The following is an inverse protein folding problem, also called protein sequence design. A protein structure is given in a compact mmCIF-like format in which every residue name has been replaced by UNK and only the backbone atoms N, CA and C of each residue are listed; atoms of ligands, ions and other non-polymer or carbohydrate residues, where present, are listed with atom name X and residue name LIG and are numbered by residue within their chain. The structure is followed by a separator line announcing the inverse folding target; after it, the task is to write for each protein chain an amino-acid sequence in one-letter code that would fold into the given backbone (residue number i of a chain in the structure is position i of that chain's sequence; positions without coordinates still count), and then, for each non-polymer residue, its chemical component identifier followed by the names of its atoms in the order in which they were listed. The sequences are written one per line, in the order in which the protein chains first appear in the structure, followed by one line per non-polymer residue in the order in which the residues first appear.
data_IF_244256874932
#
_entry.id   IF_244256874932
#
_cell.length_a   1.000
_cell.length_b   1.000
_cell.length_c   1.000
_cell.angle_alpha   90.00
_cell.angle_beta   90.00
_cell.angle_gamma   90.00
#
_symmetry.space_group_name_H-M   'P 1'
#
loop_
_entity.id
_entity.type
_entity.pdbx_description
1 polymer ?
#
# COMPACT_ATOMS: atom_id res chain seq x y z
N UNK A 1 16.36 -18.74 -1.42
CA UNK A 1 17.23 -17.42 -1.89
C UNK A 1 17.16 -16.27 -1.47
N UNK A 2 17.86 -15.65 -0.86
CA UNK A 2 17.81 -14.41 -0.20
C UNK A 2 18.04 -13.19 -1.74
N UNK A 3 16.63 -12.86 -1.93
CA UNK A 3 16.96 -11.57 -3.45
C UNK A 3 17.83 -10.45 -3.11
N UNK A 4 18.20 -9.81 -1.91
CA UNK A 4 18.49 -9.02 -1.29
C UNK A 4 19.84 -9.43 -0.98
N UNK A 5 20.48 -10.47 -1.04
CA UNK A 5 21.56 -11.11 -1.26
C UNK A 5 22.72 -10.65 -2.70
N UNK A 6 21.59 -10.83 -3.69
CA UNK A 6 22.35 -10.94 -4.61
C UNK A 6 21.97 -9.50 -5.25
N UNK A 7 21.46 -8.57 -4.99
CA UNK A 7 21.07 -7.48 -5.21
C UNK A 7 22.35 -7.02 -4.78
N UNK A 8 22.48 -6.59 -3.24
CA UNK A 8 23.30 -6.34 -2.54
C UNK A 8 24.76 -6.53 -2.74
N UNK A 9 25.19 -7.82 -3.35
CA UNK A 9 26.69 -7.97 -3.89
C UNK A 9 27.00 -7.89 -5.15
N UNK A 10 25.81 -7.80 -6.12
CA UNK A 10 26.25 -7.75 -7.43
C UNK A 10 26.08 -5.91 -8.33
N UNK A 11 24.76 -5.05 -7.44
CA UNK A 11 25.15 -3.95 -8.22
C UNK A 11 23.81 -4.14 -9.31
N UNK A 12 24.18 -3.96 -10.14
CA UNK A 12 23.53 -4.48 -11.83
C UNK A 12 24.46 -4.88 -12.15
N UNK A 13 24.02 -6.46 -12.83
CA UNK A 13 25.31 -7.36 -13.44
C UNK A 13 25.59 -6.67 -14.13
N UNK A 14 26.99 -6.71 -14.61
CA UNK A 14 27.50 -6.39 -16.10
C UNK A 14 26.28 -7.47 -17.25
N UNK A 15 26.05 -6.82 -18.13
CA UNK A 15 25.55 -7.47 -19.36
C UNK A 15 26.20 -8.62 -19.56
N UNK A 16 25.73 -10.29 -18.64
CA UNK A 16 26.24 -11.23 -19.59
C UNK A 16 26.06 -11.46 -21.17
N UNK A 17 27.29 -11.73 -21.80
CA UNK A 17 27.31 -12.14 -23.07
C UNK A 17 25.64 -12.65 -23.76
N UNK A 18 24.85 -12.55 -24.41
CA UNK A 18 23.89 -13.13 -25.22
C UNK A 18 25.13 -14.41 -26.49
N UNK A 19 24.44 -15.57 -26.37
CA UNK A 19 23.59 -16.26 -25.79
C UNK A 19 23.67 -16.85 -24.59
N UNK A 20 22.89 -17.12 -23.68
CA UNK A 20 22.92 -18.02 -22.19
C UNK A 20 23.64 -19.45 -22.22
N UNK A 21 24.27 -19.96 -21.98
CA UNK A 21 24.66 -21.35 -21.30
C UNK A 21 23.49 -22.09 -20.82
N UNK A 22 23.21 -23.45 -21.58
CA UNK A 22 22.51 -24.37 -20.98
C UNK A 22 21.19 -24.11 -20.39
N UNK A 23 19.84 -23.71 -21.08
CA UNK A 23 18.66 -23.74 -20.56
C UNK A 23 18.52 -25.14 -19.58
N UNK A 24 18.82 -26.56 -18.99
CA UNK A 24 18.51 -27.87 -18.50
C UNK A 24 19.30 -26.93 -16.93
N UNK A 25 20.45 -25.92 -16.45
CA UNK A 25 20.25 -25.72 -15.41
C UNK A 25 19.61 -24.49 -14.64
N UNK A 26 19.44 -24.74 -13.78
CA UNK A 26 18.22 -23.68 -13.06
C UNK A 26 18.50 -22.03 -13.54
N UNK A 27 18.41 -21.48 -14.19
CA UNK A 27 18.61 -20.35 -15.04
C UNK A 27 17.82 -19.09 -14.50
N UNK A 28 16.93 -19.54 -13.99
CA UNK A 28 15.57 -18.58 -13.62
C UNK A 28 15.63 -17.52 -12.57
N UNK A 29 16.81 -17.90 -11.35
CA UNK A 29 16.55 -17.07 -10.37
C UNK A 29 17.80 -16.03 -10.48
N UNK A 30 18.99 -16.22 -10.89
CA UNK A 30 19.63 -14.80 -11.20
C UNK A 30 19.21 -13.81 -12.25
N UNK A 31 18.21 -14.17 -13.47
CA UNK A 31 17.45 -13.47 -13.81
C UNK A 31 16.73 -12.67 -13.34
N UNK A 32 16.08 -13.70 -12.31
CA UNK A 32 14.80 -12.82 -11.72
C UNK A 32 15.50 -12.11 -10.94
N UNK A 33 16.80 -12.16 -10.20
CA UNK A 33 17.44 -11.20 -9.17
C UNK A 33 18.03 -9.90 -10.27
N UNK A 34 18.69 -10.28 -11.43
CA UNK A 34 18.83 -9.16 -12.00
C UNK A 34 17.56 -8.06 -12.67
N UNK A 35 16.78 -9.17 -13.03
CA UNK A 35 15.63 -7.78 -13.57
C UNK A 35 14.86 -6.95 -12.38
N UNK A 36 15.10 -7.29 -11.13
CA UNK A 36 14.57 -6.78 -9.81
C UNK A 36 15.45 -5.72 -9.34
N UNK A 37 16.63 -5.71 -9.70
CA UNK A 37 17.61 -4.65 -9.66
C UNK A 37 17.89 -4.04 -10.42
N UNK A 38 17.26 -3.84 -11.91
CA UNK A 38 16.85 -3.19 -12.48
C UNK A 38 16.04 -2.26 -12.21
N UNK A 39 14.57 -2.93 -12.03
CA UNK A 39 13.56 -2.02 -11.78
C UNK A 39 14.10 -1.29 -10.03
N UNK A 40 14.70 -1.83 -9.36
CA UNK A 40 14.94 -1.26 -8.43
C UNK A 40 16.25 0.09 -8.67
N UNK A 41 16.69 0.29 -9.86
CA UNK A 41 17.66 1.15 -10.16
C UNK A 41 18.62 1.28 -9.33
N UNK A 42 19.15 -0.43 -9.25
CA UNK A 42 20.23 -0.64 -7.46
C UNK A 42 21.51 -0.24 -8.56
N UNK A 43 22.41 0.99 -8.00
CA UNK A 43 24.23 1.37 -8.26
C UNK A 43 25.26 0.46 -7.60
N UNK A 44 26.02 -0.32 -7.83
CA UNK A 44 26.91 -0.87 -7.57
C UNK A 44 27.54 -0.49 -6.27
N UNK A 45 27.57 0.86 -6.28
CA UNK A 45 28.88 1.57 -5.70
C UNK A 45 28.12 2.02 -4.47
N UNK A 46 26.85 2.73 -4.90
CA UNK A 46 26.00 3.82 -3.87
C UNK A 46 25.08 2.62 -3.32
N UNK A 47 24.50 1.69 -4.01
CA UNK A 47 23.01 0.82 -3.43
C UNK A 47 21.78 0.80 -3.80
N UNK A 48 20.71 0.66 -3.00
CA UNK A 48 19.14 1.10 -3.60
C UNK A 48 18.88 1.87 -2.55
N UNK A 49 18.13 2.89 -3.00
CA UNK A 49 17.62 3.93 -2.35
C UNK A 49 16.28 3.50 -1.87
N UNK A 50 15.59 3.77 -0.16
CA UNK A 50 14.11 3.18 -0.08
C UNK A 50 13.08 3.56 -1.39
N UNK A 51 13.03 4.93 -2.15
CA UNK A 51 12.31 4.50 -2.53
C UNK A 51 12.37 3.91 -3.94
N UNK A 52 13.53 3.59 -4.37
CA UNK A 52 14.00 2.81 -5.65
C UNK A 52 13.41 1.32 -5.25
N UNK A 53 13.54 1.25 -3.81
CA UNK A 53 13.32 -0.35 -3.31
C UNK A 53 11.91 -0.52 -3.61
N UNK A 54 10.85 0.36 -3.04
CA UNK A 54 9.42 0.45 -3.10
C UNK A 54 9.12 0.24 -4.70
N UNK A 55 9.37 1.14 -5.25
CA UNK A 55 8.81 1.31 -6.49
C UNK A 55 9.25 0.25 -7.20
N UNK A 56 10.83 -0.52 -7.21
CA UNK A 56 10.87 -1.38 -8.34
C UNK A 56 10.36 -2.56 -7.85
N UNK A 57 10.15 -2.70 -6.64
CA UNK A 57 9.56 -4.04 -5.95
C UNK A 57 8.25 -4.23 -6.81
N UNK A 58 7.54 -3.07 -6.35
CA UNK A 58 5.93 -3.05 -6.66
C UNK A 58 5.79 -2.90 -8.81
N UNK A 59 6.85 -2.15 -8.82
CA UNK A 59 6.70 -2.54 -10.70
C UNK A 59 7.30 -4.13 -11.04
N UNK A 60 8.28 -4.81 -10.38
CA UNK A 60 8.59 -6.11 -10.61
C UNK A 60 7.25 -7.24 -9.81
N UNK A 61 6.54 -7.03 -9.09
CA UNK A 61 5.22 -8.04 -8.56
C UNK A 61 4.04 -7.40 -9.77
N UNK A 62 4.00 -6.23 -10.11
CA UNK A 62 3.21 -6.21 -11.05
C UNK A 62 3.34 -6.76 -12.58
N UNK A 63 4.83 -6.64 -13.23
CA UNK A 63 5.36 -7.20 -14.01
C UNK A 63 5.08 -8.62 -14.07
N UNK A 64 5.34 -9.32 -13.60
CA UNK A 64 5.07 -10.52 -12.69
C UNK A 64 3.55 -11.37 -12.60
N UNK A 65 2.79 -10.27 -12.60
CA UNK A 65 1.63 -10.57 -12.31
C UNK A 65 0.97 -11.03 -10.90
N UNK A 66 2.49 -11.04 -9.92
CA UNK A 66 2.10 -12.29 -8.41
C UNK A 66 1.22 -10.74 -7.50
N UNK A 67 0.04 -11.99 -7.16
CA UNK A 67 -0.89 -11.20 -6.55
C UNK A 67 -0.53 -10.67 -5.13
N UNK A 68 -0.02 -9.42 -5.01
CA UNK A 68 1.12 -9.22 -3.88
C UNK A 68 0.62 -7.65 -3.83
N UNK A 69 0.96 -6.97 -2.50
CA UNK A 69 1.34 -5.74 -2.57
C UNK A 69 2.59 -5.53 -2.07
N UNK A 70 3.27 -4.03 -2.02
CA UNK A 70 4.13 -4.16 -1.00
C UNK A 70 4.18 -2.82 -0.54
N UNK A 71 4.13 -2.90 0.86
CA UNK A 71 4.19 -1.63 1.78
C UNK A 71 5.63 -1.25 2.43
N UNK A 72 5.63 0.22 2.17
CA UNK A 72 6.88 0.48 2.91
C UNK A 72 6.95 1.31 3.51
N UNK A 73 7.40 1.20 5.24
CA UNK A 73 7.22 2.12 6.39
C UNK A 73 8.75 2.33 6.64
N UNK A 74 8.69 3.69 6.82
CA UNK A 74 10.00 4.34 7.83
C UNK A 74 9.68 4.78 9.36
N UNK A 75 10.82 5.01 9.73
CA UNK A 75 10.90 4.87 11.47
C UNK A 75 10.00 6.43 11.74
N UNK A 76 9.54 7.35 10.75
CA UNK A 76 8.41 8.61 11.18
C UNK A 76 7.15 8.15 11.52
N UNK A 77 6.70 6.70 11.65
CA UNK A 77 5.24 6.05 11.65
C UNK A 77 6.08 5.17 12.83
N UNK A 78 6.58 5.45 14.07
CA UNK A 78 6.87 5.14 15.54
C UNK A 78 6.12 3.34 15.43
N UNK A 79 4.54 3.17 15.13
CA UNK A 79 4.25 1.97 15.42
C UNK A 79 4.17 0.92 14.51
N UNK A 80 5.01 1.30 13.44
CA UNK A 80 5.30 -0.22 12.32
C UNK A 80 6.44 -0.93 12.48
N UNK A 81 7.21 0.13 13.07
CA UNK A 81 8.81 -0.47 12.46
C UNK A 81 9.21 -0.97 14.31
N UNK A 82 7.61 -1.28 14.92
CA UNK A 82 8.05 -2.17 16.52
C UNK A 82 7.83 -3.51 16.34
N UNK A 83 8.68 -4.13 16.86
CA UNK A 83 8.80 -5.57 16.81
C UNK A 83 7.21 -6.40 17.19
N UNK A 84 6.50 -5.88 18.19
CA UNK A 84 5.00 -6.55 18.25
C UNK A 84 4.56 -6.48 17.00
N UNK A 85 4.43 -5.53 15.93
CA UNK A 85 3.44 -5.03 14.70
C UNK A 85 4.43 -6.08 13.91
N UNK A 86 5.60 -6.29 13.85
CA UNK A 86 6.37 -7.02 12.82
C UNK A 86 5.87 -8.38 13.06
N UNK A 87 6.07 -8.77 14.11
CA UNK A 87 5.42 -9.88 14.56
C UNK A 87 4.43 -10.44 13.90
N UNK A 88 3.16 -9.27 14.69
CA UNK A 88 1.90 -9.97 13.74
C UNK A 88 1.80 -9.70 11.99
N UNK A 89 2.53 -8.86 11.74
CA UNK A 89 2.87 -8.95 9.95
C UNK A 89 3.04 -10.12 9.56
N UNK A 90 4.18 -10.84 9.98
CA UNK A 90 4.59 -11.86 9.71
C UNK A 90 4.08 -13.12 10.09
N UNK A 91 2.76 -13.01 11.34
CA UNK A 91 2.03 -14.28 11.35
C UNK A 91 0.82 -13.87 10.76
N UNK A 92 0.41 -12.86 9.99
CA UNK A 92 -0.78 -12.86 8.57
C UNK A 92 0.06 -13.12 7.29
N UNK A 93 1.11 -13.65 6.90
CA UNK A 93 1.82 -13.97 5.90
C UNK A 93 2.56 -13.24 5.25
N UNK A 94 3.22 -11.83 5.96
CA UNK A 94 4.09 -10.86 5.52
C UNK A 94 5.31 -11.63 5.22
N UNK A 95 5.91 -11.09 4.29
CA UNK A 95 7.32 -11.42 4.15
C UNK A 95 7.98 -9.72 4.36
N UNK A 96 8.73 -10.59 5.29
CA UNK A 96 9.71 -9.14 6.20
C UNK A 96 10.97 -9.37 5.49
N UNK A 97 11.21 -7.73 4.90
CA UNK A 97 12.75 -7.30 4.69
C UNK A 97 12.64 -5.73 5.60
N UNK A 98 13.80 -6.06 6.48
CA UNK A 98 14.42 -5.01 6.72
C UNK A 98 15.53 -3.97 6.71
N UNK A 99 15.70 -2.49 6.38
CA UNK A 99 16.87 -1.99 6.66
C UNK A 99 17.38 -1.28 8.55
N UNK A 100 18.48 -2.14 7.99
CA UNK A 100 19.69 -1.42 9.18
C UNK A 100 20.29 -0.49 9.50
N UNK A 101 19.97 0.55 9.67
CA UNK A 101 20.59 2.06 9.15
C UNK A 101 21.51 1.88 9.98
N UNK A 102 23.17 2.30 9.99
CA UNK A 102 24.05 2.90 10.61
C UNK A 102 23.83 4.43 10.78
N UNK A 103 24.56 4.76 12.09
CA UNK A 103 24.15 5.93 12.95
C UNK A 103 25.16 6.34 13.45
N UNK A 104 25.30 7.97 13.60
CA UNK A 104 26.34 8.62 14.96
C UNK A 104 25.12 9.43 15.30
N UNK A 105 26.00 8.97 16.63
CA UNK A 105 25.20 10.10 17.37
C UNK A 105 26.05 11.63 17.75
N UNK A 106 25.93 12.50 17.44
CA UNK A 106 26.50 13.89 17.30
C UNK A 106 25.56 14.92 17.89
N UNK A 107 25.80 15.75 19.35
CA UNK A 107 25.13 16.76 19.38
C UNK A 107 24.27 16.27 20.28
N UNK A 108 23.86 14.84 20.38
CA UNK A 108 22.28 14.19 21.20
C UNK A 108 21.25 13.89 20.19
N UNK A 109 21.97 13.97 19.06
CA UNK A 109 21.23 13.94 17.59
C UNK A 109 21.70 12.12 16.88
N UNK A 110 21.24 12.02 16.02
CA UNK A 110 21.29 10.73 15.49
C UNK A 110 21.06 10.86 13.80
N UNK A 111 22.57 10.65 13.29
CA UNK A 111 22.56 10.98 11.89
C UNK A 111 23.30 9.98 11.29
N UNK A 112 22.48 10.01 10.07
CA UNK A 112 22.27 8.47 9.08
C UNK A 112 23.66 8.36 8.30
N UNK A 113 24.53 7.45 8.51
CA UNK A 113 25.22 7.32 7.92
C UNK A 113 25.43 5.95 6.59
N UNK A 114 24.48 5.43 6.73
CA UNK A 114 24.89 4.01 5.88
C UNK A 114 23.42 3.23 5.84
N UNK A 115 23.28 2.16 5.50
CA UNK A 115 22.90 0.86 5.99
C UNK A 115 22.58 -0.35 5.10
N UNK A 116 22.35 -1.50 5.24
CA UNK A 116 21.83 -2.42 4.80
C UNK A 116 20.88 -3.35 4.67
N UNK A 117 20.42 -3.45 4.06
CA UNK A 117 18.86 -4.23 3.90
C UNK A 117 18.89 -5.96 4.17
N UNK A 118 17.85 -6.47 4.86
CA UNK A 118 18.27 -8.13 5.22
C UNK A 118 16.66 -8.80 5.43
N UNK A 119 16.72 -9.56 5.11
CA UNK A 119 15.38 -10.65 4.97
C UNK A 119 15.49 -10.82 6.24
N UNK A 120 14.05 -10.74 6.87
CA UNK A 120 13.66 -11.55 8.15
C UNK A 120 13.35 -12.93 7.79
N UNK A 121 13.66 -13.70 8.64
CA UNK A 121 13.40 -15.34 8.89
C UNK A 121 13.00 -16.32 9.85
N UNK A 122 12.84 -15.16 11.12
CA UNK A 122 12.51 -15.01 12.29
C UNK A 122 12.22 -14.32 13.18
N UNK A 123 11.41 -13.92 14.06
CA UNK A 123 11.49 -13.16 15.33
C UNK A 123 10.68 -14.02 16.12
N UNK A 124 11.49 -13.85 17.57
CA UNK A 124 10.92 -14.61 18.98
C UNK A 124 11.06 -13.62 20.15
N UNK A 125 10.01 -13.55 20.92
CA UNK A 125 10.16 -12.69 22.20
C UNK A 125 10.21 -13.59 22.95
N UNK A 126 11.46 -13.66 23.80
CA UNK A 126 11.78 -14.52 25.19
C UNK A 126 11.79 -13.63 26.51
N UNK A 127 12.21 -14.44 27.58
CA UNK A 127 12.36 -13.86 29.14
C UNK A 127 14.02 -12.99 28.37
N UNK A 128 14.82 -13.67 27.40
CA UNK A 128 15.90 -12.80 27.27
C UNK A 128 15.62 -11.33 26.66
N UNK A 129 14.60 -10.99 26.14
CA UNK A 129 14.07 -9.92 25.00
C UNK A 129 13.82 -10.35 24.02
N UNK A 130 13.37 -9.20 22.86
CA UNK A 130 12.76 -9.82 21.68
C UNK A 130 14.17 -10.08 20.92
N UNK A 131 14.24 -10.65 20.08
CA UNK A 131 15.01 -11.11 18.85
C UNK A 131 14.60 -11.33 17.35
N UNK A 132 15.16 -10.68 16.47
CA UNK A 132 15.32 -10.86 15.07
C UNK A 132 16.38 -11.84 14.71
N UNK A 133 15.96 -12.75 13.83
CA UNK A 133 16.60 -13.72 12.78
C UNK A 133 16.64 -12.86 11.30
N UNK A 134 17.81 -13.13 11.02
CA UNK A 134 17.70 -12.20 9.33
C UNK A 134 18.79 -13.43 8.56
N UNK A 135 18.05 -13.12 7.56
CA UNK A 135 19.14 -13.45 6.30
C UNK A 135 20.54 -12.32 5.93
N UNK A 136 21.79 -12.38 6.74
CA UNK A 136 22.23 -11.85 6.08
C UNK A 136 22.64 -11.74 5.02
N UNK A 137 22.63 -10.76 3.44
CA UNK A 137 23.35 -11.00 2.48
C UNK A 137 24.86 -10.45 2.37
N UNK A 138 25.62 -10.68 3.47
CA UNK A 138 27.01 -10.16 3.45
C UNK A 138 27.95 -11.10 3.91
N UNK A 139 28.69 -12.09 3.47
CA UNK A 139 29.76 -12.97 4.56
C UNK A 139 30.31 -13.91 3.04
N UNK A 140 30.51 -13.69 1.89
CA UNK A 140 31.44 -14.70 1.27
C UNK A 140 31.98 -14.02 -0.15
N UNK A 141 33.31 -13.41 0.06
CA UNK A 141 34.38 -12.93 -0.83
C UNK A 141 34.70 -13.30 -2.10
N UNK A 142 33.93 -14.57 -2.41
CA UNK A 142 34.30 -15.49 -3.04
C UNK A 142 34.14 -15.90 -4.96
N UNK A 143 32.65 -15.58 -5.16
CA UNK A 143 31.84 -15.54 -6.60
C UNK A 143 30.79 -14.46 -6.41
N UNK A 144 31.02 -13.49 -7.49
CA UNK A 144 29.68 -12.94 -7.97
C UNK A 144 28.77 -13.00 -8.81
N UNK A 145 29.30 -14.62 -9.21
CA UNK A 145 27.97 -15.35 -9.89
C UNK A 145 27.52 -16.37 -8.96
N UNK A 146 27.86 -16.77 -7.79
CA UNK A 146 27.26 -17.60 -6.83
C UNK A 146 26.22 -17.46 -5.79
N UNK A 147 24.75 -17.39 -5.94
CA UNK A 147 23.63 -17.37 -4.79
C UNK A 147 24.46 -18.53 -3.84
N UNK A 148 25.35 -17.23 -2.72
CA UNK A 148 25.56 -18.30 -1.50
C UNK A 148 24.27 -18.48 -0.63
N UNK A 149 24.73 -19.42 0.73
CA UNK A 149 23.73 -19.96 1.69
C UNK A 149 23.79 -18.48 2.37
N UNK A 150 22.39 -18.15 2.99
CA UNK A 150 22.37 -16.98 3.53
C UNK A 150 22.62 -17.15 5.05
N UNK A 151 23.42 -16.25 5.49
CA UNK A 151 24.31 -16.48 6.88
C UNK A 151 23.01 -15.96 7.92
N UNK A 152 22.30 -17.00 8.72
CA UNK A 152 21.92 -16.43 9.58
C UNK A 152 22.30 -15.46 10.58
N UNK A 153 21.64 -14.25 11.31
CA UNK A 153 22.49 -13.31 12.19
C UNK A 153 21.20 -12.86 12.79
N UNK A 154 21.44 -13.09 14.32
CA UNK A 154 20.47 -12.75 15.51
C UNK A 154 20.94 -11.76 15.78
N UNK A 155 19.79 -10.84 16.25
CA UNK A 155 19.81 -9.42 17.14
C UNK A 155 18.71 -8.77 17.52
N UNK A 156 19.11 -8.93 19.26
CA UNK A 156 18.34 -8.92 20.54
C UNK A 156 17.98 -7.07 20.03
N UNK A 157 16.91 -7.01 20.11
CA UNK A 157 16.10 -5.79 19.14
C UNK A 157 15.85 -4.62 20.79
N UNK A 158 15.56 -3.73 20.85
CA UNK A 158 15.79 -2.30 22.00
C UNK A 158 14.74 -1.28 21.69
N UNK A 159 13.82 -1.04 22.05
CA UNK A 159 13.19 -0.04 21.31
C UNK A 159 14.07 1.75 22.27
N UNK A 160 14.56 2.67 21.28
CA UNK A 160 15.14 3.45 21.37
C UNK A 160 14.42 5.19 20.81
N UNK A 161 13.83 5.70 21.82
CA UNK A 161 13.88 7.24 21.24
C UNK A 161 14.57 8.10 21.33
N UNK A 162 14.78 9.04 20.12
CA UNK A 162 15.57 9.91 19.96
C UNK A 162 15.33 10.92 18.76
N UNK A 163 16.46 11.91 18.50
CA UNK A 163 16.29 12.50 17.48
C UNK A 163 16.56 11.75 16.35
N UNK A 164 16.34 11.67 15.54
CA UNK A 164 16.75 11.32 14.07
C UNK A 164 16.82 11.40 12.74
N UNK A 165 18.15 12.59 12.14
CA UNK A 165 18.22 13.40 11.25
C UNK A 165 16.98 14.21 10.82
N UNK A 166 16.75 14.91 12.42
CA UNK A 166 15.74 15.93 12.33
C UNK A 166 14.57 15.30 13.33
N UNK A 167 14.13 14.24 13.04
CA UNK A 167 12.53 13.86 13.54
C UNK A 167 13.00 12.89 14.34
N UNK A 168 11.74 13.53 15.67
CA UNK A 168 11.71 12.71 17.24
C UNK A 168 10.74 11.55 16.23
N UNK A 169 11.75 10.00 16.59
CA UNK A 169 11.21 9.22 16.51
C UNK A 169 11.10 8.07 17.77
N UNK A 170 10.65 7.04 17.71
CA UNK A 170 11.56 5.44 18.18
C UNK A 170 11.54 4.24 17.16
N UNK A 171 12.96 3.96 17.34
CA UNK A 171 13.20 3.13 16.65
C UNK A 171 13.84 1.71 17.07
N UNK A 172 14.15 0.54 16.85
CA UNK A 172 14.39 -0.62 16.87
C UNK A 172 15.47 -0.92 16.73
N UNK A 173 16.67 -0.48 18.42
CA UNK A 173 17.84 -0.76 17.88
C UNK A 173 18.46 -1.97 18.18
N UNK A 174 19.65 -2.15 16.75
CA UNK A 174 19.91 -4.04 16.83
C UNK A 174 21.10 -4.04 17.61
N UNK A 175 21.82 -4.68 18.54
CA UNK A 175 22.22 -5.23 19.38
C UNK A 175 22.83 -4.05 20.28
N UNK A 176 24.01 -3.84 20.93
CA UNK A 176 24.79 -3.22 21.55
C UNK A 176 25.94 -1.46 21.36
N UNK A 177 25.94 -1.93 19.81
CA UNK A 177 27.21 -1.16 19.32
C UNK A 177 26.54 0.60 18.94
N UNK A 178 27.86 1.20 19.49
CA UNK A 178 27.48 2.37 19.93
C UNK A 178 28.35 3.62 18.42
N UNK A 179 28.80 2.93 18.34
CA UNK A 179 30.00 2.81 16.47
C UNK A 179 30.37 2.26 15.59
N UNK A 180 29.13 2.25 14.33
CA UNK A 180 27.97 2.55 14.89
C UNK A 180 26.56 2.31 15.35
N UNK A 181 25.89 3.02 15.73
CA UNK A 181 24.63 2.76 16.53
C UNK A 181 23.87 1.94 15.41
N UNK A 182 23.30 1.12 15.12
CA UNK A 182 22.33 0.30 14.16
C UNK A 182 20.82 0.26 14.37
N UNK A 183 20.46 0.80 13.55
CA UNK A 183 18.56 0.82 13.60
C UNK A 183 17.84 -0.08 12.64
N UNK A 184 16.81 -0.29 13.35
CA UNK A 184 15.85 -0.77 11.96
C UNK A 184 14.73 0.18 11.62
N UNK A 185 15.32 1.28 10.53
CA UNK A 185 14.97 1.98 10.06
C UNK A 185 13.92 2.64 8.87
N UNK A 186 14.10 1.04 8.31
CA UNK A 186 12.64 0.93 7.29
C UNK A 186 12.02 -0.59 7.85
N UNK A 187 11.09 -0.66 7.40
CA UNK A 187 10.50 -2.35 6.99
C UNK A 187 9.92 -2.27 5.52
N UNK A 188 10.13 -3.15 4.90
CA UNK A 188 9.71 -3.28 3.71
C UNK A 188 8.29 -4.80 3.70
N UNK A 189 7.75 -5.04 3.59
CA UNK A 189 6.78 -6.15 3.58
C UNK A 189 6.11 -6.54 2.15
N UNK A 190 6.11 -7.35 1.78
CA UNK A 190 5.42 -8.19 0.71
C UNK A 190 4.13 -8.74 1.80
N UNK A 191 2.67 -8.48 1.24
CA UNK A 191 1.61 -9.07 1.76
C UNK A 191 1.18 -9.41 0.15
N UNK A 192 0.00 -10.53 0.70
CA UNK A 192 -0.45 -11.25 -0.54
C UNK A 192 -1.89 -10.08 -0.59
N UNK A 193 -2.22 -10.32 -1.62
CA UNK A 193 -3.47 -8.82 -1.95
C UNK A 193 -4.12 -9.74 -1.46
N UNK A 194 -5.24 -8.49 -0.77
CA UNK A 194 -6.24 -8.69 -0.40
C UNK A 194 -7.64 -7.76 -1.05
N UNK A 195 -9.02 -8.25 -0.68
CA UNK A 195 -10.04 -7.29 -0.78
C UNK A 195 -11.21 -7.71 -0.01
N UNK A 196 -11.87 -6.69 0.16
CA UNK A 196 -12.51 -6.34 1.36
C UNK A 196 -14.46 -6.34 0.62
N UNK A 197 -14.96 -6.83 1.36
CA UNK A 197 -16.98 -6.64 1.39
C UNK A 197 -17.74 -6.56 2.31
N UNK A 198 -18.47 -6.17 2.11
CA UNK A 198 -19.62 -6.14 3.04
C UNK A 198 -20.71 -7.50 2.94
N UNK A 199 -20.37 -8.53 2.44
CA UNK A 199 -21.06 -9.57 1.98
C UNK A 199 -22.17 -10.10 2.68
N UNK A 200 -21.47 -9.86 4.06
CA UNK A 200 -22.64 -10.53 5.56
C UNK A 200 -22.70 -8.98 6.30
N UNK A 201 -24.02 -8.70 6.28
CA UNK A 201 -24.71 -7.52 6.95
C UNK A 201 -24.02 -7.39 8.11
N UNK A 202 -23.56 -6.20 8.86
CA UNK A 202 -22.56 -5.92 9.86
C UNK A 202 -21.34 -6.84 10.26
N UNK A 203 -20.58 -7.36 9.31
CA UNK A 203 -19.34 -8.23 8.92
C UNK A 203 -18.59 -7.90 7.57
N UNK A 204 -17.49 -7.53 7.96
CA UNK A 204 -16.17 -7.56 6.67
C UNK A 204 -15.91 -8.79 6.47
N UNK A 205 -16.34 -8.94 5.03
CA UNK A 205 -15.71 -10.16 4.50
C UNK A 205 -14.34 -10.08 3.88
N UNK A 206 -13.25 -10.76 4.11
CA UNK A 206 -11.77 -10.71 3.57
C UNK A 206 -10.91 -11.88 2.97
N UNK A 207 -10.96 -11.40 1.54
CA UNK A 207 -10.28 -12.36 0.80
C UNK A 207 -8.94 -12.21 0.46
N UNK A 208 -8.15 -13.13 0.81
CA UNK A 208 -6.24 -13.17 0.37
C UNK A 208 -6.03 -14.11 -0.03
N UNK A 209 -5.07 -13.87 -1.44
CA UNK A 209 -4.88 -14.60 -2.29
C UNK A 209 -3.39 -15.18 -1.59
N UNK A 210 -3.42 -16.61 -1.96
CA UNK A 210 -1.96 -17.23 -1.63
C UNK A 210 -1.00 -16.39 -2.75
N UNK A 211 0.64 -16.64 -1.97
CA UNK A 211 1.36 -16.35 -2.45
C UNK A 211 2.14 -17.22 -3.07
N UNK A 212 1.60 -18.70 -2.76
CA UNK A 212 2.44 -19.64 -3.30
C UNK A 212 1.35 -20.91 -3.85
N UNK A 213 0.26 -20.29 -4.25
CA UNK A 213 -0.91 -21.48 -4.70
C UNK A 213 -1.92 -20.41 -5.52
N UNK A 214 -2.90 -21.19 -6.46
CA UNK A 214 -3.67 -20.18 -6.63
C UNK A 214 -5.24 -19.90 -5.76
N UNK A 215 -4.97 -20.49 -4.30
CA UNK A 215 -6.04 -20.79 -3.51
C UNK A 215 -5.80 -19.49 -3.14
N UNK A 216 -7.72 -18.85 -2.82
CA UNK A 216 -7.70 -17.48 -2.24
C UNK A 216 -8.60 -18.21 -0.41
N UNK A 217 -8.32 -17.35 0.56
CA UNK A 217 -8.29 -17.61 1.92
C UNK A 217 -9.56 -16.56 1.86
N UNK A 218 -11.05 -16.93 2.47
CA UNK A 218 -12.31 -16.11 2.95
C UNK A 218 -11.98 -16.42 4.62
N UNK A 219 -12.25 -14.62 5.43
CA UNK A 219 -12.32 -14.95 6.70
C UNK A 219 -13.40 -13.89 6.74
N UNK A 220 -14.16 -13.90 7.44
CA UNK A 220 -15.16 -13.02 8.32
C UNK A 220 -14.90 -12.25 9.62
N UNK A 221 -15.09 -10.85 9.69
CA UNK A 221 -14.34 -10.02 10.16
C UNK A 221 -16.01 -9.27 11.27
N UNK A 222 -16.61 -9.83 12.35
CA UNK A 222 -17.54 -9.05 12.99
C UNK A 222 -17.39 -7.49 12.94
N UNK A 223 -18.25 -6.46 12.76
CA UNK A 223 -18.37 -4.82 12.87
C UNK A 223 -18.94 -5.05 14.15
N UNK A 224 -19.05 -3.82 15.16
CA UNK A 224 -19.65 -3.47 16.15
C UNK A 224 -21.00 -2.50 15.30
N UNK A 225 -20.95 -2.85 14.18
CA UNK A 225 -21.95 -1.93 13.23
C UNK A 225 -23.36 -2.43 12.76
N UNK A 226 -24.16 -2.60 13.41
CA UNK A 226 -25.12 -3.16 14.07
C UNK A 226 -26.58 -3.45 12.68
N UNK A 227 -26.09 -2.16 12.45
CA UNK A 227 -27.24 -1.79 10.85
C UNK A 227 -26.87 -1.79 9.63
N UNK A 228 -25.51 -2.69 9.53
CA UNK A 228 -24.92 -2.22 8.72
C UNK A 228 -23.85 -1.73 7.96
N UNK A 229 -22.89 -1.48 6.68
CA UNK A 229 -22.03 -0.46 6.38
C UNK A 229 -22.29 -0.17 5.28
N UNK A 230 -22.46 1.56 5.12
CA UNK A 230 -22.64 1.94 4.20
C UNK A 230 -21.78 2.61 3.63
N UNK A 231 -20.27 2.53 3.89
CA UNK A 231 -19.06 2.88 3.15
C UNK A 231 -17.91 2.31 3.79
N UNK A 232 -16.76 1.77 2.90
CA UNK A 232 -15.68 1.40 2.99
C UNK A 232 -14.29 2.28 2.52
N UNK A 233 -13.24 2.39 3.48
CA UNK A 233 -12.18 2.53 2.95
C UNK A 233 -10.98 1.99 3.73
N UNK A 234 -9.86 1.03 2.80
CA UNK A 234 -8.80 0.63 3.29
C UNK A 234 -7.78 1.49 3.32
N UNK A 235 -7.14 1.38 4.38
CA UNK A 235 -5.91 2.19 5.31
C UNK A 235 -4.71 1.08 4.55
N UNK A 236 -4.19 1.25 3.53
CA UNK A 236 -2.94 0.48 3.61
C UNK A 236 -2.17 0.25 5.11
N UNK A 237 -1.90 -0.65 4.85
CA UNK A 237 -1.14 -1.46 6.52
C UNK A 237 -2.26 -1.94 6.94
N UNK A 238 -3.00 -2.96 6.56
CA UNK A 238 -4.27 -4.05 6.64
C UNK A 238 -5.40 -3.51 8.00
N UNK A 239 -5.68 -2.29 7.77
CA UNK A 239 -6.91 -1.91 8.44
C UNK A 239 -7.95 -1.29 7.22
N UNK A 240 -9.05 -0.79 8.05
CA UNK A 240 -10.41 -0.62 7.00
C UNK A 240 -11.06 0.21 8.02
N UNK A 241 -11.25 1.04 7.30
CA UNK A 241 -12.21 2.28 8.16
C UNK A 241 -13.80 2.05 7.46
N UNK A 242 -15.27 1.17 8.25
CA UNK A 242 -16.18 0.77 7.89
C UNK A 242 -17.06 1.96 8.51
N UNK A 243 -17.97 2.59 7.65
CA UNK A 243 -19.07 3.42 8.21
C UNK A 243 -20.34 2.65 8.40
N UNK A 244 -20.98 2.69 9.69
CA UNK A 244 -22.73 2.08 9.73
C UNK A 244 -23.24 3.06 9.25
N UNK A 245 -24.12 2.45 8.84
CA UNK A 245 -25.41 2.82 8.12
C UNK A 245 -26.19 3.41 9.11
N UNK A 246 -26.46 4.95 8.36
CA UNK A 246 -27.34 5.83 8.95
C UNK A 246 -27.09 6.16 10.46
N UNK A 247 -25.72 5.94 11.39
CA UNK A 247 -25.52 6.21 12.50
C UNK A 247 -24.57 6.94 12.38
N UNK A 248 -23.76 7.32 11.36
CA UNK A 248 -22.35 8.16 11.44
C UNK A 248 -21.33 7.51 12.59
N UNK A 249 -21.20 6.54 12.59
CA UNK A 249 -20.30 5.60 13.69
C UNK A 249 -19.29 5.15 12.68
N UNK A 250 -17.68 5.81 12.88
CA UNK A 250 -16.51 5.42 11.84
C UNK A 250 -15.89 4.52 12.80
N UNK A 251 -16.06 3.02 12.32
CA UNK A 251 -14.93 2.11 13.14
C UNK A 251 -13.27 1.73 12.49
N UNK A 252 -12.80 1.46 12.66
CA UNK A 252 -11.27 0.88 12.43
C UNK A 252 -11.47 -0.43 12.53
N UNK A 253 -10.83 -1.44 11.63
CA UNK A 253 -11.21 -2.70 11.71
C UNK A 253 -9.73 -3.01 11.70
N UNK A 254 -8.46 -3.84 12.67
CA UNK A 254 -7.22 -4.45 11.90
C UNK A 254 -7.67 -5.47 11.23
N UNK A 255 -7.26 -5.59 10.35
CA UNK A 255 -7.04 -6.83 9.70
C UNK A 255 -6.57 -7.92 10.03
N UNK A 256 -5.37 -7.55 10.20
CA UNK A 256 -4.70 -8.57 11.40
C UNK A 256 -4.99 -9.51 12.47
N UNK A 257 -5.51 -8.74 13.51
CA UNK A 257 -5.59 -8.92 14.52
C UNK A 257 -7.72 -9.47 15.01
N UNK A 258 -8.10 -8.80 14.06
CA UNK A 258 -9.55 -8.73 14.01
C UNK A 258 -10.62 -7.71 14.50
N UNK A 259 -9.28 -7.35 15.20
CA UNK A 259 -9.83 -6.16 16.40
C UNK A 259 -10.87 -4.77 15.56
N UNK A 260 -11.26 -4.23 16.62
CA UNK A 260 -12.60 -3.13 15.85
C UNK A 260 -12.47 -2.17 17.38
N UNK A 261 -12.15 -0.42 16.56
CA UNK A 261 -12.38 0.00 17.51
C UNK A 261 -13.05 1.54 16.67
N UNK A 262 -14.04 1.89 17.38
CA UNK A 262 -14.88 3.31 16.73
C UNK A 262 -13.62 4.54 16.84
N UNK A 263 -14.09 5.19 15.39
CA UNK A 263 -12.70 6.30 15.33
C UNK A 263 -13.49 7.49 16.02
N UNK A 264 -14.75 8.01 15.29
CA UNK A 264 -15.42 8.81 15.29
C UNK A 264 -16.82 8.88 15.37
N UNK A 265 -17.63 9.58 15.75
CA UNK A 265 -19.25 9.71 15.21
C UNK A 265 -19.49 10.89 14.62
N UNK A 266 -19.77 10.70 13.57
CA UNK A 266 -20.05 11.82 12.41
C UNK A 266 -21.19 11.94 11.73
N UNK A 267 -22.88 12.58 12.47
CA UNK A 267 -23.63 11.90 11.91
C UNK A 267 -23.99 12.36 10.24
N UNK A 268 -24.81 12.14 9.17
CA UNK A 268 -24.76 12.23 7.35
C UNK A 268 -23.17 12.62 7.39
N UNK A 269 -22.38 11.56 7.70
CA UNK A 269 -21.44 10.80 6.99
C UNK A 269 -21.95 9.83 6.19
N UNK A 270 -21.41 9.74 5.00
CA UNK A 270 -22.19 9.10 3.52
C UNK A 270 -20.49 8.62 2.73
N UNK A 271 -19.15 9.04 2.50
CA UNK A 271 -18.44 8.12 2.16
C UNK A 271 -16.72 8.50 3.08
N UNK A 272 -15.93 7.39 2.79
CA UNK A 272 -15.18 7.04 3.57
C UNK A 272 -13.42 7.72 1.91
N UNK A 273 -12.77 7.89 2.38
CA UNK A 273 -11.29 7.87 1.49
C UNK A 273 -10.43 7.54 2.64
N UNK A 274 -9.53 6.63 2.42
CA UNK A 274 -7.94 6.96 3.62
C UNK A 274 -6.75 7.80 2.40
N UNK A 275 -6.40 8.07 2.61
CA UNK A 275 -5.04 8.70 1.93
C UNK A 275 -4.28 10.24 2.90
N UNK A 276 -3.18 10.37 1.38
CA UNK A 276 -1.95 11.10 2.46
C UNK A 276 -1.02 10.85 3.18
N UNK A 277 0.39 11.56 3.71
CA UNK A 277 1.21 10.59 4.13
C UNK A 277 1.16 10.45 5.63
N UNK A 278 0.28 11.12 6.40
CA UNK A 278 -0.52 11.19 7.71
C UNK A 278 -1.54 10.04 7.79
N UNK A 279 -1.80 9.07 6.30
CA UNK A 279 -3.00 8.14 6.69
C UNK A 279 -4.25 9.00 6.81
N UNK A 280 -4.16 10.05 6.55
CA UNK A 280 -5.44 11.05 7.02
C UNK A 280 -6.99 9.60 6.97
N UNK A 281 -8.05 9.90 7.56
CA UNK A 281 -9.70 9.33 6.62
C UNK A 281 -9.84 10.39 6.69
N UNK A 282 -10.79 10.76 5.19
CA UNK A 282 -11.75 11.46 5.17
C UNK A 282 -12.90 11.00 5.14
N UNK A 283 -14.02 11.94 5.39
CA UNK A 283 -15.24 11.48 5.34
C UNK A 283 -16.06 12.93 4.98
N UNK A 284 -16.65 12.37 4.22
CA UNK A 284 -17.57 13.45 3.50
C UNK A 284 -18.98 12.77 4.46
N UNK A 285 -19.70 14.11 4.67
CA UNK A 285 -20.87 14.48 4.57
C UNK A 285 -21.50 15.37 3.91
N UNK A 286 -22.73 15.89 3.96
CA UNK A 286 -23.56 16.50 2.61
C UNK A 286 -23.18 17.39 1.74
N UNK A 287 -21.96 18.46 2.64
CA UNK A 287 -21.45 19.53 2.24
C UNK A 287 -20.13 20.12 2.80
N UNK A 288 -20.06 18.75 3.85
CA UNK A 288 -18.83 18.85 4.25
C UNK A 288 -17.78 17.55 4.46
N UNK A 289 -16.16 18.19 4.00
CA UNK A 289 -15.82 16.95 4.17
C UNK A 289 -14.16 17.21 5.73
N UNK A 290 -14.62 16.21 6.50
CA UNK A 290 -13.86 16.41 7.54
C UNK A 290 -12.67 15.13 7.08
N UNK A 291 -11.29 15.81 7.57
CA UNK A 291 -9.92 14.59 7.87
C UNK A 291 -9.85 14.28 8.98
N UNK A 292 -10.12 13.26 9.54
CA UNK A 292 -9.46 12.84 11.16
C UNK A 292 -8.15 11.79 11.02
N UNK A 293 -7.60 11.70 11.93
CA UNK A 293 -6.13 11.01 12.01
C UNK A 293 -6.41 9.70 12.76
N UNK A 294 -5.36 9.13 12.84
CA UNK A 294 -5.42 7.54 13.39
C UNK A 294 -5.73 7.57 14.59
N UNK A 295 -6.49 8.45 15.15
CA UNK A 295 -7.02 8.55 16.41
C UNK A 295 -8.59 8.54 16.56
N UNK A 296 -9.03 9.28 15.34
CA UNK A 296 -9.91 9.73 14.91
C UNK A 296 -10.71 11.33 15.04
N UNK A 297 -9.90 12.08 15.70
CA UNK A 297 -9.87 13.34 16.20
C UNK A 297 -9.67 13.85 14.61
N UNK A 298 -10.40 14.96 14.39
CA UNK A 298 -10.73 15.98 13.38
C UNK A 298 -9.28 16.73 13.80
N UNK A 299 -8.79 17.00 12.36
CA UNK A 299 -7.30 17.75 11.92
C UNK A 299 -7.81 18.58 11.05
N UNK A 300 -8.60 18.64 10.38
CA UNK A 300 -9.28 19.25 9.34
C UNK A 300 -10.91 19.55 8.93
N UNK A 301 -11.43 20.50 8.37
CA UNK A 301 -12.74 20.75 7.67
C UNK A 301 -12.51 21.25 7.16
N UNK A 302 -13.65 21.39 5.37
CA UNK A 302 -13.80 22.17 4.72
C UNK A 302 -15.46 22.12 4.26
N UNK A 303 -15.90 22.98 4.21
CA UNK A 303 -17.58 23.41 3.41
C UNK A 303 -17.57 23.37 2.05
N UNK A 304 -18.66 22.43 1.49
CA UNK A 304 -18.73 23.32 -0.02
C UNK A 304 -20.10 23.81 -0.10
N UNK A 305 -20.39 24.52 -1.33
CA UNK A 305 -21.54 24.88 -2.04
C UNK A 305 -22.67 23.69 -2.41
N UNK A 306 -22.21 23.12 -2.40
CA UNK A 306 -22.47 21.82 -3.06
C UNK A 306 -22.58 20.38 -2.64
N UNK A 307 -23.54 19.48 -2.77
CA UNK A 307 -23.59 17.66 -2.37
C UNK A 307 -22.34 17.53 -2.68
N UNK A 308 -22.17 16.42 -2.01
CA UNK A 308 -20.32 15.69 -1.92
C UNK A 308 -21.15 14.20 -2.42
N UNK A 309 -20.63 13.72 -3.69
CA UNK A 309 -21.20 12.31 -4.24
C UNK A 309 -20.56 11.40 -4.16
N UNK A 310 -18.96 11.41 -4.19
CA UNK A 310 -17.82 10.50 -4.36
C UNK A 310 -16.65 11.67 -3.91
N UNK A 311 -15.85 10.85 -3.10
CA UNK A 311 -14.10 10.99 -2.79
C UNK A 311 -13.27 10.11 -2.99
N UNK A 312 -12.48 10.37 -3.72
CA UNK A 312 -10.78 9.57 -3.91
C UNK A 312 -9.42 10.60 -3.37
N UNK A 313 -8.84 9.81 -2.74
CA UNK A 313 -7.08 10.45 -2.49
C UNK A 313 -6.61 9.29 -4.13
N UNK A 314 -5.92 10.76 -4.47
CA UNK A 314 -4.81 10.67 -4.96
C UNK A 314 -3.27 10.71 -4.76
N UNK A 315 -3.11 9.92 -4.06
CA UNK A 315 -1.51 9.20 -3.55
C UNK A 315 -0.23 10.06 -4.47
N UNK A 316 -0.17 10.17 -5.52
CA UNK A 316 0.92 10.55 -6.79
C UNK A 316 0.99 11.65 -6.53
N UNK A 317 -0.03 12.55 -6.38
CA UNK A 317 -0.25 13.94 -6.33
C UNK A 317 -0.32 15.06 -4.74
N UNK A 318 -0.55 13.56 -3.44
CA UNK A 318 -0.60 13.90 -2.45
C UNK A 318 -2.27 14.90 -2.44
N UNK A 319 -3.26 14.98 -2.79
CA UNK A 319 -4.54 15.47 -2.87
C UNK A 319 -5.76 14.81 -2.31
N UNK A 320 -6.71 15.41 -2.33
CA UNK A 320 -8.09 14.62 -1.95
C UNK A 320 -9.06 15.10 -3.34
N UNK A 321 -9.76 14.39 -3.94
CA UNK A 321 -10.63 14.53 -5.14
C UNK A 321 -11.87 14.20 -4.46
N UNK A 322 -12.55 15.48 -4.91
CA UNK A 322 -13.94 15.74 -4.63
C UNK A 322 -14.69 15.25 -5.64
N UNK A 323 -16.10 14.96 -5.69
CA UNK A 323 -17.01 15.16 -6.92
C UNK A 323 -18.53 15.31 -6.21
N UNK A 324 -18.94 16.38 -7.17
CA UNK A 324 -20.09 16.82 -7.04
C UNK A 324 -20.51 17.24 -8.06
N UNK A 325 -21.70 16.12 -8.47
CA UNK A 325 -22.70 16.10 -9.68
C UNK A 325 -23.72 17.17 -9.68
N UNK A 326 -24.19 17.80 -8.41
CA UNK A 326 -24.92 18.90 -8.34
C UNK A 326 -24.29 20.27 -8.98
N UNK A 327 -22.74 20.20 -8.79
CA UNK A 327 -22.02 21.45 -8.85
C UNK A 327 -21.43 21.21 -10.40
N UNK A 328 -21.20 19.68 -11.17
CA UNK A 328 -20.61 19.50 -12.26
C UNK A 328 -19.18 19.51 -12.61
N UNK A 329 -18.79 19.16 -10.57
CA UNK A 329 -17.15 19.73 -10.40
C UNK A 329 -16.53 18.40 -9.87
N UNK A 330 -15.42 18.71 -10.39
CA UNK A 330 -14.18 17.66 -9.61
C UNK A 330 -13.45 19.02 -8.88
N UNK A 331 -13.00 18.64 -7.33
CA UNK A 331 -12.56 19.88 -6.55
C UNK A 331 -11.01 18.91 -5.89
N UNK A 332 -10.60 19.78 -6.22
CA UNK A 332 -9.20 19.31 -5.45
C UNK A 332 -8.68 19.96 -4.23
N UNK A 333 -8.29 19.25 -3.41
CA UNK A 333 -8.02 19.69 -2.02
C UNK A 333 -6.18 19.39 -1.37
N UNK A 334 -5.87 19.73 -0.73
CA UNK A 334 -4.66 19.24 -0.27
C UNK A 334 -5.45 18.62 0.88
N UNK A 335 -4.14 17.32 1.92
CA UNK A 335 -4.69 16.39 2.75
C UNK A 335 -4.97 18.04 3.67
N UNK A 336 -4.40 18.81 4.14
CA UNK A 336 -5.23 20.01 5.15
C UNK A 336 -6.53 20.45 4.79
N UNK A 337 -6.94 20.08 3.67
CA UNK A 337 -8.10 20.20 2.78
C UNK A 337 -8.24 21.61 2.47
N UNK A 338 -7.43 22.09 1.80
CA UNK A 338 -7.05 23.45 1.60
C UNK A 338 -7.65 22.69 -0.20
N UNK A 339 -8.61 24.24 -0.83
CA UNK A 339 -8.61 24.16 -1.81
C UNK A 339 -7.46 24.67 -3.03
N UNK A 340 -7.17 23.33 -3.78
CA UNK A 340 -6.40 23.86 -5.38
C UNK A 340 -7.09 23.78 -6.54
N UNK A 341 -8.29 24.09 -6.69
CA UNK A 341 -9.00 24.41 -7.50
C UNK A 341 -9.90 22.48 -8.06
N UNK A 342 -10.80 23.66 -9.65
CA UNK A 342 -11.63 22.24 -10.05
C UNK A 342 -11.32 22.08 -11.23
N UNK A 343 -12.17 20.58 -12.17
CA UNK A 343 -12.34 20.24 -13.00
C UNK A 343 -14.08 20.18 -13.42
N UNK A 344 -14.17 20.07 -15.08
CA UNK A 344 -15.32 19.31 -15.02
C UNK A 344 -15.64 18.05 -14.65
N UNK A 345 -16.54 17.86 -14.25
CA UNK A 345 -17.57 16.53 -13.97
C UNK A 345 -17.56 15.98 -15.21
N UNK A 346 -17.06 14.73 -15.66
CA UNK A 346 -17.73 13.87 -17.06
C UNK A 346 -18.57 13.35 -16.46
N UNK A 347 -19.75 13.01 -17.27
CA UNK A 347 -20.81 12.38 -17.49
C UNK A 347 -20.60 11.15 -17.32
N UNK A 348 -21.15 10.39 -16.34
CA UNK A 348 -21.29 9.21 -16.32
C UNK A 348 -23.36 8.91 -16.28
N UNK A 349 -23.35 7.61 -17.40
CA UNK A 349 -25.18 7.15 -17.20
C UNK A 349 -25.44 6.70 -16.26
N UNK A 350 -26.61 6.72 -16.12
CA UNK A 350 -26.92 6.11 -14.66
C UNK A 350 -27.51 6.84 -13.24
N UNK A 351 -28.04 6.39 -12.68
CA UNK A 351 -28.94 6.95 -11.34
C UNK A 351 -28.25 6.57 -10.07
N UNK A 352 -27.77 5.37 -10.13
CA UNK A 352 -26.85 4.85 -8.74
C UNK A 352 -25.86 5.60 -8.55
N UNK A 353 -25.61 5.60 -7.41
CA UNK A 353 -24.19 6.42 -6.80
C UNK A 353 -22.87 6.36 -7.12
N UNK A 354 -22.51 7.04 -7.01
CA UNK A 354 -21.12 7.39 -7.93
C UNK A 354 -20.20 7.08 -6.83
N UNK A 355 -19.14 6.69 -7.80
CA UNK A 355 -17.96 5.82 -7.04
C UNK A 355 -16.34 6.90 -7.97
N UNK A 356 -15.99 7.22 -7.17
CA UNK A 356 -14.88 7.76 -7.88
C UNK A 356 -13.23 6.99 -7.49
N UNK A 357 -12.06 6.92 -8.54
CA UNK A 357 -10.93 6.09 -8.38
C UNK A 357 -9.95 6.63 -8.63
N UNK A 358 -8.64 6.84 -8.26
CA UNK A 358 -7.67 7.18 -9.06
C UNK A 358 -6.32 6.18 -9.07
N UNK A 359 -6.25 6.47 -10.34
CA UNK A 359 -5.22 5.30 -11.07
C UNK A 359 -3.64 5.56 -10.03
N UNK A 360 -3.21 5.00 -9.75
CA UNK A 360 -1.93 4.96 -8.90
C UNK A 360 -0.36 4.98 -10.39
N UNK A 361 -1.14 4.08 -11.20
CA UNK A 361 0.28 4.46 -12.30
C UNK A 361 0.25 5.43 -12.74
N UNK A 362 -0.76 6.63 -13.10
CA UNK A 362 -0.55 7.50 -14.48
C UNK A 362 -1.74 9.01 -13.70
N UNK A 363 -2.10 8.16 -12.52
CA UNK A 363 -2.91 9.21 -11.92
C UNK A 363 -4.21 9.75 -12.46
N UNK A 364 -4.83 9.04 -13.32
CA UNK A 364 -5.98 8.81 -13.96
C UNK A 364 -7.48 8.42 -13.00
N UNK A 365 -8.45 9.46 -13.25
CA UNK A 365 -9.32 9.55 -12.19
C UNK A 365 -10.47 8.63 -12.73
N UNK A 366 -11.10 7.64 -12.38
CA UNK A 366 -12.49 7.24 -12.83
C UNK A 366 -13.44 6.93 -12.24
N UNK A 367 -14.42 7.46 -12.93
CA UNK A 367 -16.10 7.58 -12.71
C UNK A 367 -16.61 6.71 -12.97
N UNK A 368 -17.60 5.69 -12.02
CA UNK A 368 -18.44 4.81 -12.09
C UNK A 368 -19.97 5.17 -11.29
N UNK A 369 -21.02 4.39 -11.77
CA UNK A 369 -22.37 4.60 -10.88
C UNK A 369 -22.69 3.03 -10.64
N UNK A 370 -23.13 2.82 -9.64
CA UNK A 370 -23.91 1.84 -9.37
C UNK A 370 -25.01 1.29 -10.31
N UNK A 371 -25.25 0.14 -10.76
CA UNK A 371 -26.07 -0.27 -11.69
C UNK A 371 -25.61 0.03 -13.19
N UNK A 372 -24.86 0.64 -13.78
CA UNK A 372 -24.47 1.19 -15.04
C UNK A 372 -23.04 0.59 -15.00
N UNK A 373 -22.66 -0.09 -16.57
CA UNK A 373 -21.42 -0.23 -16.95
C UNK A 373 -20.49 0.31 -17.61
N UNK A 374 -21.05 1.87 -17.84
CA UNK A 374 -20.06 2.98 -18.11
C UNK A 374 -18.91 3.01 -17.10
N UNK A 375 -17.91 3.50 -17.36
CA UNK A 375 -16.96 4.06 -16.84
C UNK A 375 -16.21 5.32 -17.37
N UNK A 376 -16.03 6.55 -16.66
CA UNK A 376 -15.93 7.63 -17.50
C UNK A 376 -14.17 8.17 -16.79
N UNK A 377 -13.69 8.21 -17.77
CA UNK A 377 -12.00 8.26 -17.44
C UNK A 377 -11.48 9.62 -17.59
N UNK A 378 -10.87 10.11 -16.58
CA UNK A 378 -10.11 11.43 -17.04
C UNK A 378 -8.49 11.34 -16.52
N UNK A 379 -7.95 11.95 -17.57
CA UNK A 379 -6.62 11.96 -17.09
C UNK A 379 -6.16 13.59 -16.43
N UNK A 380 -6.04 13.69 -15.31
CA UNK A 380 -5.83 15.01 -14.47
C UNK A 380 -4.30 15.54 -14.24
N UNK A 381 -4.06 15.67 -15.51
CA UNK A 381 -2.33 16.07 -15.13
C UNK A 381 -2.30 17.66 -15.31
N UNK A 382 -1.28 17.56 -14.57
CA UNK A 382 -1.47 19.25 -14.19
C UNK A 382 -0.73 20.28 -15.30
N UNK A 383 -0.35 19.89 -16.40
CA UNK A 383 0.20 20.71 -17.77
C UNK A 383 -0.58 20.07 -18.82
N UNK A 384 -1.34 19.33 -18.74
CA UNK A 384 -2.35 18.58 -20.00
C UNK A 384 -3.48 18.13 -19.76
N UNK A 385 -4.45 18.77 -19.33
CA UNK A 385 -6.06 18.25 -19.46
C UNK A 385 -6.45 17.70 -20.43
N UNK A 386 -6.01 16.54 -20.85
CA UNK A 386 -6.29 15.17 -21.74
C UNK A 386 -8.33 15.29 -21.64
N UNK A 387 -8.73 15.55 -22.82
CA UNK A 387 -10.30 15.54 -22.86
C UNK A 387 -11.29 13.91 -22.40
N UNK A 388 -12.29 14.41 -21.25
CA UNK A 388 -12.29 12.90 -21.10
C UNK A 388 -12.82 12.33 -21.85
N UNK A 389 -12.46 10.89 -21.29
CA UNK A 389 -12.89 9.34 -22.08
C UNK A 389 -13.62 8.83 -21.50
N UNK A 390 -14.80 8.38 -22.68
CA UNK A 390 -15.95 7.70 -21.45
C UNK A 390 -15.82 6.37 -22.42
N UNK A 391 -15.64 5.17 -21.46
CA UNK A 391 -15.46 3.76 -22.37
C UNK A 391 -16.64 2.97 -21.57
N UNK A 392 -17.15 2.14 -22.25
CA UNK A 392 -17.93 0.48 -21.73
C UNK A 392 -17.15 -0.38 -21.20
N UNK A 393 -17.73 -0.44 -20.16
CA UNK A 393 -16.83 -1.71 -19.60
C UNK A 393 -17.24 -3.04 -20.44
N UNK A 394 -16.83 -3.63 -21.34
CA UNK A 394 -17.29 -4.89 -22.11
C UNK A 394 -17.74 -6.05 -21.64
N UNK A 395 -18.45 -5.70 -20.55
CA UNK A 395 -19.78 -6.74 -19.94
C UNK A 395 -21.39 -7.19 -20.56
N UNK A 396 -21.37 -8.46 -20.82
CA UNK A 396 -22.59 -8.57 -21.36
C UNK A 396 -23.84 -8.56 -20.37
N UNK A 397 -23.96 -7.53 -20.10
CA UNK A 397 -25.36 -7.19 -19.17
C UNK A 397 -24.86 -5.97 -18.04
N UNK A 398 -25.85 -5.64 -16.95
CA UNK A 398 -25.76 -4.59 -16.48
C UNK A 398 -25.11 -4.82 -15.29
N UNK A 399 -23.84 -4.03 -15.01
CA UNK A 399 -22.60 -4.51 -13.77
C UNK A 399 -22.90 -3.69 -12.93
N UNK A 400 -23.27 -4.04 -11.57
CA UNK A 400 -23.08 -2.82 -10.21
C UNK A 400 -22.18 -2.72 -10.29
N UNK A 401 -21.47 -1.33 -10.33
CA UNK A 401 -20.08 -1.32 -10.07
C UNK A 401 -19.72 -0.21 -8.86
N UNK A 402 -19.08 -1.16 -7.96
CA UNK A 402 -18.53 0.05 -6.62
C UNK A 402 -17.58 -0.68 -6.25
N UNK A 403 -15.99 0.26 -6.20
CA UNK A 403 -14.90 0.32 -5.91
C UNK A 403 -13.84 -1.32 -5.65
N UNK A 404 -12.55 -1.20 -6.03
CA UNK A 404 -11.87 -0.34 -6.65
C UNK A 404 -9.97 -0.97 -7.39
N UNK A 405 -9.21 -0.09 -7.71
CA UNK A 405 -8.57 -0.98 -8.50
C UNK A 405 -7.26 -1.71 -7.71
N UNK A 406 -6.65 -2.30 -8.22
CA UNK A 406 -5.44 -2.82 -8.27
C UNK A 406 -4.29 -2.54 -9.75
N UNK A 407 -3.28 -2.77 -9.83
CA UNK A 407 -2.64 -3.02 -10.91
C UNK A 407 -2.91 -3.05 -12.28
N UNK A 408 -3.63 -1.34 -13.22
CA UNK A 408 -4.41 -0.49 -13.99
C UNK A 408 -5.95 -1.51 -14.14
N UNK A 409 -6.35 -2.47 -13.40
CA UNK A 409 -7.12 -3.13 -13.61
C UNK A 409 -8.60 -2.72 -12.64
N UNK A 410 -9.61 -2.90 -13.28
CA UNK A 410 -11.14 -2.63 -12.14
C UNK A 410 -11.54 -3.88 -11.87
N UNK A 411 -11.29 -3.59 -10.17
CA UNK A 411 -12.50 -4.96 -9.49
C UNK A 411 -14.35 -4.20 -9.30
N UNK A 412 -15.11 -5.48 -9.51
CA UNK A 412 -16.36 -4.53 -9.31
C UNK A 412 -17.24 -5.92 -9.03
N UNK A 413 -18.08 -5.58 -8.10
CA UNK A 413 -19.65 -6.39 -7.42
C UNK A 413 -20.73 -6.56 -8.63
N UNK A 414 -20.20 -7.72 -9.56
CA UNK A 414 -20.81 -7.75 -10.87
C UNK A 414 -22.10 -9.04 -10.65
N UNK A 415 -23.37 -8.57 -10.44
CA UNK A 415 -24.32 -9.71 -9.87
C UNK A 415 -24.48 -10.23 -8.60
N UNK A 416 -23.36 -9.57 -7.86
CA UNK A 416 -23.19 -10.49 -5.97
C UNK A 416 -21.72 -11.06 -6.53
N UNK A 417 -20.67 -11.29 -7.53
CA UNK A 417 -19.52 -11.63 -7.19
C UNK A 417 -18.52 -10.74 -8.07
N UNK A 418 -17.62 -11.04 -7.75
CA UNK A 418 -16.56 -10.17 -8.33
C UNK A 418 -16.07 -10.55 -9.52
N UNK A 419 -15.79 -9.10 -10.30
CA UNK A 419 -15.22 -9.44 -11.77
C UNK A 419 -13.88 -8.27 -11.95
N UNK A 420 -13.35 -8.65 -12.90
CA UNK A 420 -11.94 -8.29 -13.43
C UNK A 420 -12.08 -7.57 -14.74
N UNK A 421 -11.72 -6.33 -14.49
CA UNK A 421 -11.43 -5.85 -16.13
C UNK A 421 -9.98 -5.28 -16.31
N UNK A 422 -9.27 -5.26 -17.23
CA UNK A 422 -8.53 -4.02 -17.85
C UNK A 422 -8.80 -2.90 -18.08
N UNK A 423 -8.04 -1.85 -18.28
CA UNK A 423 -7.59 -0.58 -18.74
C UNK A 423 -8.69 -0.65 -20.02
N UNK A 424 -8.46 -1.02 -20.70
CA UNK A 424 -9.66 -1.25 -21.83
C UNK A 424 -11.30 -2.03 -21.87
N UNK A 425 -11.79 -1.91 -20.60
CA UNK A 425 -12.95 -2.71 -20.07
C UNK A 425 -12.84 -3.67 -20.57
N UNK A 426 -12.07 -4.94 -20.85
CA UNK A 426 -12.18 -6.40 -21.23
C UNK A 426 -11.69 -7.26 -19.88
N UNK A 427 -12.66 -8.40 -19.96
CA UNK A 427 -12.13 -9.02 -18.58
C UNK A 427 -10.62 -10.12 -18.24
N UNK A 428 -10.74 -9.84 -17.34
CA UNK A 428 -8.87 -9.97 -16.96
C UNK A 428 -9.76 -11.58 -16.50
N UNK A 429 -9.38 -12.68 -16.72
CA UNK A 429 -9.80 -13.81 -16.12
C UNK A 429 -8.84 -14.23 -15.14
N UNK A 430 -7.67 -14.13 -14.87
CA UNK A 430 -6.15 -14.53 -14.31
C UNK A 430 -6.60 -13.80 -12.75
N UNK A 431 -7.17 -12.86 -12.33
CA UNK A 431 -7.59 -11.84 -11.43
C UNK A 431 -7.75 -13.55 -10.01
N UNK A 432 -6.63 -13.52 -8.78
CA UNK A 432 -7.58 -14.67 -8.09
C UNK A 432 -9.05 -14.34 -7.52
N UNK A 433 -9.55 -13.01 -7.45
CA UNK A 433 -10.43 -12.81 -6.66
C UNK A 433 -12.23 -13.09 -8.07
N UNK A 434 -11.59 -13.34 -8.53
CA UNK A 434 -13.07 -13.31 -10.33
C UNK A 434 -13.96 -14.67 -10.00
N UNK A 435 -15.17 -14.30 -9.47
CA UNK A 435 -16.06 -14.75 -9.23
C UNK A 435 -16.70 -15.17 -7.83
N UNK A 436 -15.47 -14.83 -7.00
CA UNK A 436 -15.56 -15.08 -5.19
C UNK A 436 -17.33 -14.12 -5.48
N UNK A 437 -17.97 -14.29 -4.26
CA UNK A 437 -18.97 -13.52 -3.84
C UNK A 437 -18.37 -12.13 -3.38
N UNK A 438 -19.73 -10.92 -3.47
CA UNK A 438 -19.23 -9.93 -2.96
C UNK A 438 -20.19 -9.59 -2.60
N UNK A 439 -20.72 -8.16 -1.65
CA UNK A 439 -21.55 -7.55 -0.81
C UNK A 439 -21.74 -6.39 -2.01
N UNK A 440 -22.65 -5.35 -2.75
CA UNK A 440 -22.41 -3.78 -2.68
C UNK A 440 -21.12 -3.46 -2.33
N UNK A 441 -20.40 -3.04 -1.50
CA UNK A 441 -18.79 -2.29 -1.44
C UNK A 441 -17.90 -3.39 -1.57
N UNK A 442 -17.35 -2.82 -2.16
CA UNK A 442 -15.80 -3.47 -2.56
C UNK A 442 -14.70 -2.72 -2.51
N UNK A 443 -13.43 -3.30 -1.52
CA UNK A 443 -12.67 -2.39 -1.72
C UNK A 443 -11.32 -3.44 -2.25
N UNK A 444 -10.03 -2.96 -3.04
CA UNK A 444 -9.28 -3.82 -2.79
C UNK A 444 -7.74 -3.53 -2.87
N UNK A 445 -7.00 -3.74 -1.95
CA UNK A 445 -5.38 -3.57 -1.05
C UNK A 445 -5.01 -3.38 -2.56
N UNK A 446 -4.00 -2.00 -2.21
CA UNK A 446 -2.62 -1.46 -2.52
C UNK A 446 -1.50 -1.41 -2.04
N UNK A 447 -0.79 -1.24 -3.03
CA UNK A 447 0.82 -0.98 -2.64
C UNK A 447 0.98 0.46 -1.84
N UNK A 448 1.98 0.60 -1.02
CA UNK A 448 1.80 1.79 -0.40
C UNK A 448 3.21 2.31 0.49
N UNK A 449 3.63 3.10 0.15
CA UNK A 449 4.73 3.74 0.85
C UNK A 449 4.50 5.36 1.94
N UNK A 450 4.50 4.96 2.91
CA UNK A 450 4.76 6.10 3.97
C UNK A 450 5.61 7.04 3.75
N UNK A 451 6.58 7.36 3.19
CA UNK A 451 8.36 7.12 3.61
C UNK A 451 7.82 8.73 2.30
N UNK A 452 8.49 9.68 2.68
CA UNK A 452 8.98 11.25 2.31
C UNK A 452 9.98 10.76 1.10
N UNK A 453 9.50 10.75 -0.17
CA UNK A 453 10.25 10.93 -1.78
C UNK A 453 11.75 11.81 -1.52
N UNK A 454 11.16 12.90 -1.02
CA UNK A 454 12.47 13.86 -0.63
C UNK A 454 13.31 13.37 0.62
N UNK A 455 13.17 12.88 1.57
CA UNK A 455 13.94 12.21 2.87
C UNK A 455 14.45 10.68 2.26
N UNK A 456 13.68 10.41 1.52
CA UNK A 456 13.86 8.91 0.78
C UNK A 456 15.49 8.70 0.19
N UNK A 457 16.13 10.25 -0.21
CA UNK A 457 17.20 10.35 -0.75
C UNK A 457 18.54 10.18 -0.07
N UNK A 458 17.98 9.85 1.45
CA UNK A 458 18.88 9.15 2.26
C UNK A 458 20.19 8.44 1.91
N UNK A 459 21.21 8.25 1.63
CA UNK A 459 22.42 7.74 1.83
C UNK A 459 22.23 6.17 1.48
N UNK A 460 22.18 6.08 0.33
CA UNK A 460 21.79 4.11 -0.35
C UNK A 460 22.38 3.76 0.96
N UNK A 461 21.43 2.10 0.95
CA UNK A 461 21.87 1.38 1.04
C UNK A 461 22.85 0.45 0.62
N UNK A 462 24.24 0.18 0.76
CA UNK A 462 25.46 -0.36 0.41
C UNK A 462 26.05 -1.60 1.25
N UNK A 463 26.91 -2.09 1.29
CA UNK A 463 27.39 -3.55 1.57
C UNK A 463 28.62 -2.98 2.35
N UNK A 464 29.35 -1.63 2.67
CA UNK A 464 30.73 -1.48 2.71
C UNK A 464 30.68 -1.50 4.42
#
# INVERSE_FOLDING_TARGET
MNWMYYIASHGRPSAVMFPPADPSASSSTPMNVLMLSLFMLTHPERGTSGRSWHQGLDAWLKHRQVPAIALLFTGEDDSWILFDRLQQCAAAGGLLTIARGRYYKINGEYFRGGGHALTVVGLSSTSAGKQIVVHDPAQDDRDPEAPSSPKKSTGKLTPTFGKFDGTLATMLRWGSSESPYEFIDHVMIIFPLFAVTNLSGGALTVYSASLTSDAVEAREIPTPLSAGIADLAIQPAMRVAALGEGSGDVVAVDLISGDSRRLARLPGARRLAHGGRSRRLFVAQDRHVVALDDHGQEVSRATLDRPIDALAFDAAENRLIVASVSAGKLLRFSPELRHHGSHELPHVPGQGRLSLTVDEGDGALRLTRAGSPHVAELQVHPTDPGAPGVNPLRSGGVVPAERVKERGTLHVSAAGRIATFDRDGKRVEGSPFNGLPAGPLLEVARSYSNADPQKMRRPEWHNS
#
